data_IF_099346203744
#
_entry.id   IF_099346203744
#
_cell.length_a   1.000
_cell.length_b   1.000
_cell.length_c   1.000
_cell.angle_alpha   90.00
_cell.angle_beta   90.00
_cell.angle_gamma   90.00
#
_symmetry.space_group_name_H-M   'P 1'
#
loop_
_entity.id
_entity.type
_entity.pdbx_description
1 polymer ?
#
# COMPACT_ATOMS: atom_id res chain seq x y z
N UNK A 1 -46.85 -4.64 -21.99
CA UNK A 1 -45.28 -4.92 -22.56
C UNK A 1 -44.74 -3.75 -23.08
N UNK A 2 -43.73 -3.47 -21.88
CA UNK A 2 -42.35 -3.31 -22.57
C UNK A 2 -41.75 -3.49 -20.97
N UNK A 3 -41.11 -4.55 -20.31
CA UNK A 3 -39.88 -4.76 -19.79
C UNK A 3 -38.85 -3.80 -19.76
N UNK A 4 -38.04 -3.19 -18.87
CA UNK A 4 -36.83 -2.20 -18.60
C UNK A 4 -35.44 -3.48 -19.00
N UNK A 5 -34.74 -2.70 -19.43
CA UNK A 5 -33.14 -2.95 -19.35
C UNK A 5 -32.13 -2.40 -18.21
N UNK A 6 -32.37 -3.18 -17.28
CA UNK A 6 -31.65 -2.84 -16.23
C UNK A 6 -30.13 -3.31 -17.03
N UNK A 7 -29.19 -2.58 -16.90
CA UNK A 7 -27.26 -2.70 -17.43
C UNK A 7 -27.18 -3.39 -16.39
N UNK A 8 -27.15 -4.92 -16.61
CA UNK A 8 -26.41 -5.36 -15.27
C UNK A 8 -24.91 -4.83 -15.57
N UNK A 9 -24.77 -4.47 -14.02
CA UNK A 9 -22.98 -4.14 -13.98
C UNK A 9 -22.86 -5.47 -14.12
N UNK A 10 -21.59 -5.68 -15.07
CA UNK A 10 -21.06 -6.90 -14.90
C UNK A 10 -19.91 -6.92 -13.59
N UNK A 11 -19.92 -7.98 -12.33
CA UNK A 11 -19.29 -8.14 -11.46
C UNK A 11 -17.97 -7.70 -11.74
N UNK A 12 -17.40 -7.05 -11.32
CA UNK A 12 -15.49 -6.54 -11.50
C UNK A 12 -14.81 -7.87 -10.82
N UNK A 13 -14.53 -8.89 -11.87
CA UNK A 13 -13.64 -9.76 -11.43
C UNK A 13 -12.93 -9.61 -10.13
N UNK A 14 -13.15 -10.16 -8.82
CA UNK A 14 -12.27 -9.82 -7.86
C UNK A 14 -10.58 -10.65 -8.00
N UNK A 15 -9.93 -10.21 -8.39
CA UNK A 15 -8.66 -10.38 -8.61
C UNK A 15 -7.75 -9.52 -7.42
N UNK A 16 -7.95 -9.86 -6.47
CA UNK A 16 -7.91 -9.19 -5.01
C UNK A 16 -6.94 -9.98 -4.46
N UNK A 17 -6.77 -11.06 -4.61
CA UNK A 17 -5.86 -12.42 -3.96
C UNK A 17 -5.45 -12.90 -4.69
N UNK A 18 -4.06 -13.56 -4.20
CA UNK A 18 -3.22 -13.92 -4.87
C UNK A 18 -2.98 -15.53 -4.65
N UNK A 19 -2.05 -16.30 -5.21
CA UNK A 19 -1.61 -17.20 -4.72
C UNK A 19 -1.01 -18.25 -3.96
N UNK A 20 -0.13 -17.35 -2.98
CA UNK A 20 0.69 -17.61 -1.80
C UNK A 20 0.67 -16.36 -1.19
N UNK A 21 0.86 -16.55 -0.05
CA UNK A 21 0.91 -15.34 0.92
C UNK A 21 2.01 -14.23 0.62
N UNK A 22 3.00 -15.07 0.12
CA UNK A 22 4.27 -13.84 -0.29
C UNK A 22 4.14 -13.09 -1.29
N UNK A 23 3.40 -13.73 -1.93
CA UNK A 23 3.43 -13.45 -3.49
C UNK A 23 2.45 -11.82 -3.35
N UNK A 24 1.38 -12.14 -2.39
CA UNK A 24 0.11 -11.22 -2.15
C UNK A 24 1.44 -9.63 -1.42
N UNK A 25 1.86 -10.16 0.07
CA UNK A 25 2.15 -9.68 0.30
C UNK A 25 3.60 -8.29 -0.16
N UNK A 26 4.47 -9.04 -1.01
CA UNK A 26 4.96 -8.40 -2.07
C UNK A 26 4.57 -7.07 -2.66
N UNK A 27 3.25 -7.93 -4.20
CA UNK A 27 2.32 -7.00 -4.87
C UNK A 27 1.98 -5.85 -4.04
N UNK A 28 1.14 -6.07 -2.82
CA UNK A 28 1.11 -4.87 -1.93
C UNK A 28 1.68 -3.88 -1.63
N UNK A 29 3.28 -4.22 -1.15
CA UNK A 29 4.18 -3.47 -0.83
C UNK A 29 5.02 -2.57 -2.42
N UNK A 30 4.79 -3.37 -3.64
CA UNK A 30 5.14 -2.64 -4.48
C UNK A 30 3.91 -1.83 -5.25
N UNK A 31 2.79 -2.10 -5.04
CA UNK A 31 1.53 -1.19 -5.56
C UNK A 31 1.65 0.13 -4.57
N UNK A 32 2.05 0.21 -3.12
CA UNK A 32 2.11 1.06 -1.99
C UNK A 32 3.48 1.98 -2.81
N UNK A 33 4.67 1.80 -3.06
CA UNK A 33 5.81 2.01 -3.35
C UNK A 33 5.43 2.79 -4.33
N UNK A 34 4.49 2.21 -5.84
CA UNK A 34 4.02 2.98 -6.90
C UNK A 34 3.13 4.37 -6.23
N UNK A 35 2.38 3.64 -5.29
CA UNK A 35 1.09 5.01 -5.27
C UNK A 35 2.13 6.31 -4.36
N UNK A 36 3.02 6.00 -3.81
CA UNK A 36 3.96 7.10 -2.72
C UNK A 36 4.75 7.85 -3.92
N UNK A 37 5.15 6.72 -4.65
CA UNK A 37 6.03 8.19 -5.82
C UNK A 37 4.98 7.93 -7.73
N UNK A 38 3.62 8.14 -7.18
CA UNK A 38 2.71 8.97 -7.97
C UNK A 38 3.03 10.14 -8.08
N UNK A 39 3.12 11.42 -9.50
CA UNK A 39 3.45 12.70 -9.45
C UNK A 39 2.01 13.39 -9.50
N UNK A 40 1.02 12.52 -9.36
CA UNK A 40 -0.64 12.58 -9.38
C UNK A 40 -1.23 12.66 -8.48
N UNK A 41 -0.86 12.37 -6.89
CA UNK A 41 -0.76 11.94 -5.71
C UNK A 41 -1.29 12.98 -5.30
N UNK A 42 -1.44 14.26 -5.91
CA UNK A 42 -1.82 15.69 -4.81
C UNK A 42 -3.47 15.62 -5.81
N UNK A 43 -3.89 14.92 -6.50
CA UNK A 43 -5.46 14.77 -7.45
C UNK A 43 -6.12 13.79 -6.00
N UNK A 44 -7.51 14.26 -6.10
CA UNK A 44 -8.42 13.33 -5.25
C UNK A 44 -8.68 12.05 -6.35
N UNK A 45 -8.43 11.73 -7.30
CA UNK A 45 -9.28 10.75 -8.21
C UNK A 45 -7.80 9.72 -8.02
N UNK A 46 -6.46 10.15 -8.24
CA UNK A 46 -5.89 9.04 -8.24
C UNK A 46 -5.71 8.38 -6.98
N UNK A 47 -5.73 9.77 -5.85
CA UNK A 47 -5.90 8.91 -4.24
C UNK A 47 -6.97 7.91 -4.71
N UNK A 48 -8.00 8.05 -5.28
CA UNK A 48 -8.99 7.40 -4.83
C UNK A 48 -8.65 5.90 -5.90
N UNK A 49 -8.09 5.97 -6.90
CA UNK A 49 -7.68 4.86 -7.42
C UNK A 49 -6.42 3.95 -6.64
N UNK A 50 -5.29 4.30 -6.01
CA UNK A 50 -5.00 3.93 -5.70
C UNK A 50 -5.09 2.95 -4.03
N UNK A 51 -6.63 3.83 -3.52
CA UNK A 51 -6.79 3.56 -2.09
C UNK A 51 -7.84 2.40 -2.58
N UNK A 52 -8.12 2.36 -3.59
CA UNK A 52 -9.25 1.36 -4.26
C UNK A 52 -8.18 0.03 -4.69
N UNK A 53 -7.13 -0.33 -5.15
CA UNK A 53 -6.42 -1.02 -5.34
C UNK A 53 -5.21 -1.70 -4.37
N UNK A 54 -5.24 -0.58 -3.44
CA UNK A 54 -4.61 -0.94 -2.36
C UNK A 54 -5.32 -1.72 -1.02
N UNK A 55 -6.64 -1.32 -0.78
CA UNK A 55 -7.91 -2.09 -0.40
C UNK A 55 -8.00 -3.44 -0.72
N UNK A 56 -8.06 -3.44 -2.13
CA UNK A 56 -8.19 -5.10 -3.11
C UNK A 56 -7.63 -5.56 -2.35
N UNK A 57 -6.35 -5.71 -1.73
CA UNK A 57 -5.64 -6.64 -1.37
C UNK A 57 -5.59 -7.46 -0.25
N UNK A 58 -6.85 -6.81 0.60
CA UNK A 58 -7.18 -7.27 2.09
C UNK A 58 -8.48 -7.81 1.81
N UNK A 59 -8.57 -9.17 3.11
CA UNK A 59 -10.04 -9.70 2.95
C UNK A 59 -11.37 -8.97 2.94
N UNK A 60 -12.33 -9.74 1.82
CA UNK A 60 -13.68 -8.76 1.29
C UNK A 60 -13.74 -7.92 2.24
N UNK A 61 -14.71 -8.80 3.82
CA UNK A 61 -14.89 -7.67 4.72
C UNK A 61 -14.04 -6.96 5.39
N UNK A 62 -12.78 -6.82 5.05
CA UNK A 62 -12.04 -5.55 5.76
C UNK A 62 -11.92 -4.03 4.59
N UNK A 63 -12.39 -4.68 3.37
CA UNK A 63 -11.61 -4.05 1.98
C UNK A 63 -12.16 -2.70 2.60
N UNK A 64 -13.62 -2.42 2.68
CA UNK A 64 -13.99 -0.81 2.72
C UNK A 64 -13.64 0.12 3.78
N UNK A 65 -13.22 -0.37 5.43
CA UNK A 65 -12.45 -0.26 6.44
C UNK A 65 -11.33 0.52 5.80
N UNK A 66 -10.42 -0.87 5.22
CA UNK A 66 -8.89 -0.16 4.55
C UNK A 66 -9.14 0.67 3.44
N UNK A 67 -10.13 0.52 2.65
CA UNK A 67 -10.42 2.00 1.85
C UNK A 67 -10.08 3.07 2.02
N UNK A 68 -11.29 3.69 3.12
CA UNK A 68 -11.17 5.05 4.26
C UNK A 68 -10.01 4.87 4.95
N UNK A 69 -9.12 3.81 5.45
CA UNK A 69 -7.69 3.97 6.20
C UNK A 69 -7.00 4.44 5.05
N UNK A 70 -6.96 4.13 4.04
CA UNK A 70 -5.51 4.06 2.64
C UNK A 70 -6.07 5.57 2.18
N UNK A 71 -7.18 5.53 1.84
CA UNK A 71 -7.53 7.52 1.50
C UNK A 71 -7.03 8.26 2.54
N UNK A 72 -7.58 8.18 3.71
CA UNK A 72 -6.90 9.06 4.80
C UNK A 72 -5.43 9.25 4.50
N UNK A 73 -4.75 7.82 4.93
CA UNK A 73 -3.12 8.27 4.71
C UNK A 73 -2.77 8.20 3.43
N UNK A 74 -3.05 8.22 2.18
CA UNK A 74 -2.52 8.97 1.06
C UNK A 74 -3.38 10.47 1.33
N UNK A 75 -4.36 10.85 1.43
CA UNK A 75 -4.75 12.23 1.37
C UNK A 75 -3.72 13.06 2.15
N UNK A 76 -3.33 12.58 3.83
CA UNK A 76 -2.62 13.33 4.73
C UNK A 76 -1.32 13.46 4.25
N UNK A 77 -0.88 12.21 3.68
CA UNK A 77 0.61 12.14 2.78
C UNK A 77 0.52 13.46 1.02
N UNK A 78 -0.24 13.45 0.78
CA UNK A 78 -0.54 14.21 -0.45
C UNK A 78 -1.00 15.43 0.07
N UNK A 79 -0.93 15.71 1.45
CA UNK A 79 -1.15 17.19 2.04
C UNK A 79 -0.02 18.25 2.52
N UNK A 80 0.57 16.76 3.07
CA UNK A 80 2.13 17.09 3.46
C UNK A 80 3.54 17.29 2.44
N UNK A 81 3.25 16.73 0.97
CA UNK A 81 3.69 16.85 0.04
C UNK A 81 3.55 18.30 -0.77
N UNK A 82 2.03 19.03 -0.50
CA UNK A 82 1.91 20.60 -0.51
C UNK A 82 2.28 21.50 0.07
N UNK A 83 3.02 21.00 1.22
CA UNK A 83 3.58 22.27 2.10
C UNK A 83 5.16 22.49 1.77
N UNK A 84 5.82 21.71 1.27
CA UNK A 84 7.32 21.82 0.76
C UNK A 84 7.29 23.01 -0.34
N UNK A 85 8.41 23.54 0.46
CA UNK A 85 8.69 25.43 -0.51
C UNK A 85 9.19 24.70 -1.96
N UNK A 86 9.09 25.72 -2.93
CA UNK A 86 9.39 25.30 -4.31
C UNK A 86 10.56 24.91 -4.36
N UNK A 87 12.06 24.79 -3.66
CA UNK A 87 13.15 24.71 -3.77
C UNK A 87 13.07 23.57 -3.00
N UNK A 88 11.66 22.51 -2.60
CA UNK A 88 11.93 21.45 -2.17
C UNK A 88 11.32 20.49 -2.45
N UNK A 89 11.98 19.28 -2.47
CA UNK A 89 11.59 18.34 -3.04
C UNK A 89 11.49 16.82 -1.81
N UNK A 90 11.04 15.92 -1.89
CA UNK A 90 10.83 14.59 -1.36
C UNK A 90 11.35 13.11 -2.05
N UNK A 91 11.83 12.47 -1.61
CA UNK A 91 12.07 11.32 -1.90
C UNK A 91 12.11 10.14 -1.50
N UNK A 92 11.11 9.37 -1.60
CA UNK A 92 10.45 8.11 -0.90
C UNK A 92 11.40 6.84 -1.30
N UNK A 93 12.12 5.59 -1.27
CA UNK A 93 12.85 4.78 -1.40
C UNK A 93 12.30 3.52 -0.25
N UNK A 94 11.58 2.34 -0.95
CA UNK A 94 10.92 1.20 0.13
C UNK A 94 12.15 0.74 -0.89
N UNK A 95 12.73 0.03 0.51
CA UNK A 95 14.22 -0.19 0.54
C UNK A 95 13.75 -1.88 1.37
N UNK A 96 14.49 -3.08 0.84
CA UNK A 96 14.53 -4.43 1.12
C UNK A 96 13.42 -5.04 1.12
N UNK A 97 11.99 -5.43 0.35
CA UNK A 97 10.69 -5.38 -0.12
C UNK A 97 10.95 -6.69 -1.21
N UNK A 98 12.31 -7.27 -1.44
CA UNK A 98 12.55 -8.28 -2.06
C UNK A 98 12.22 -9.97 -1.58
N UNK A 99 12.64 -9.36 -0.11
CA UNK A 99 12.78 -10.85 0.58
C UNK A 99 11.42 -11.05 1.25
N UNK A 100 10.24 -12.11 1.23
CA UNK A 100 8.97 -11.90 1.97
C UNK A 100 9.77 -13.23 2.65
N UNK A 101 9.73 -13.75 3.95
CA UNK A 101 9.62 -14.72 4.38
C UNK A 101 8.61 -15.53 5.09
N UNK A 102 8.18 -16.72 5.03
CA UNK A 102 7.11 -17.46 5.31
C UNK A 102 7.26 -17.44 6.85
N UNK A 103 6.57 -17.17 7.97
CA UNK A 103 6.93 -17.49 9.33
C UNK A 103 5.83 -18.54 9.78
N UNK A 104 4.48 -18.77 9.27
CA UNK A 104 4.02 -19.59 9.69
C UNK A 104 2.48 -19.95 8.46
N UNK A 105 1.87 -21.22 8.11
CA UNK A 105 1.12 -21.43 6.78
C UNK A 105 0.66 -22.78 7.94
N UNK A 106 -0.65 -22.77 7.97
CA UNK A 106 -1.70 -23.84 7.88
C UNK A 106 -2.73 -24.17 7.31
N UNK A 107 -2.97 -23.69 6.15
CA UNK A 107 -3.51 -23.52 5.32
C UNK A 107 -4.97 -22.65 5.22
N UNK A 108 -5.28 -22.02 6.09
CA UNK A 108 -5.94 -21.00 6.39
C UNK A 108 -5.75 -19.43 6.76
N UNK A 109 -4.51 -19.69 7.43
CA UNK A 109 -3.62 -18.53 7.68
C UNK A 109 -2.21 -18.59 7.73
N UNK A 110 -2.10 -17.15 7.30
CA UNK A 110 -0.47 -17.31 7.01
C UNK A 110 0.47 -16.05 7.80
N UNK A 111 1.75 -16.10 7.88
CA UNK A 111 2.04 -14.98 8.13
C UNK A 111 3.63 -15.13 7.94
N UNK A 112 3.57 -13.92 7.28
CA UNK A 112 4.39 -13.30 6.45
C UNK A 112 5.60 -12.62 7.31
N UNK A 113 6.55 -11.90 7.21
CA UNK A 113 7.59 -10.97 7.43
C UNK A 113 8.37 -10.25 6.36
N UNK A 114 8.90 -9.09 6.29
CA UNK A 114 9.86 -8.42 5.39
C UNK A 114 10.96 -7.91 5.82
N UNK A 115 11.50 -8.68 6.74
CA UNK A 115 12.57 -8.77 7.53
C UNK A 115 13.69 -7.28 7.45
N UNK A 116 13.89 -7.08 6.00
CA UNK A 116 15.38 -5.98 5.71
C UNK A 116 13.92 -5.29 5.22
N UNK A 117 12.84 -4.76 5.15
CA UNK A 117 11.73 -3.69 4.58
C UNK A 117 11.79 -2.75 5.02
N UNK A 118 12.06 -1.41 4.93
CA UNK A 118 11.95 0.01 4.96
C UNK A 118 11.73 0.96 4.37
N UNK A 119 11.13 1.95 5.13
CA UNK A 119 10.63 3.25 3.87
C UNK A 119 11.49 4.11 4.40
N UNK A 120 12.22 4.49 3.56
CA UNK A 120 13.04 5.66 3.33
C UNK A 120 12.45 6.96 3.24
N UNK A 121 12.95 8.34 3.42
CA UNK A 121 12.39 9.14 2.95
C UNK A 121 13.53 10.33 3.35
N UNK A 122 13.37 10.81 2.34
CA UNK A 122 14.17 12.32 2.41
C UNK A 122 13.71 13.36 2.07
N UNK A 123 14.24 14.77 2.87
CA UNK A 123 13.49 16.24 2.16
C UNK A 123 15.16 16.45 1.55
N UNK A 124 14.82 17.15 0.39
CA UNK A 124 15.73 17.42 -0.17
C UNK A 124 16.22 19.18 -0.51
N UNK A 125 16.29 19.99 -0.69
CA UNK A 125 16.50 21.40 -0.99
C UNK A 125 17.57 21.66 -2.16
N UNK A 126 17.23 22.14 -3.55
CA UNK A 126 17.78 22.18 -4.23
C UNK A 126 18.00 23.97 -3.97
N UNK A 127 19.71 23.69 -4.35
CA UNK A 127 20.66 25.23 -4.40
C UNK A 127 21.38 25.27 -5.42
N UNK A 128 21.87 26.15 -5.32
CA UNK A 128 23.00 26.44 -7.01
C UNK A 128 24.01 26.04 -6.60
N UNK A 129 24.50 24.56 -5.86
CA UNK A 129 25.42 23.86 -5.52
C UNK A 129 25.12 22.76 -5.51
N UNK A 130 23.62 22.52 -5.93
CA UNK A 130 22.82 20.92 -6.59
C UNK A 130 22.51 20.82 -5.35
N UNK A 131 21.35 19.67 -5.52
CA UNK A 131 20.35 18.72 -4.17
C UNK A 131 21.19 19.09 -3.14
N UNK A 132 21.05 19.21 -1.53
CA UNK A 132 21.01 19.26 -0.58
C UNK A 132 19.90 18.87 0.60
N UNK A 133 20.67 17.18 1.11
CA UNK A 133 19.41 16.75 1.91
C UNK A 133 19.68 17.34 3.40
N UNK A 134 18.45 17.50 4.00
CA UNK A 134 18.79 18.12 4.95
C UNK A 134 17.41 17.64 6.04
N UNK A 135 17.00 16.52 5.72
CA UNK A 135 16.44 15.83 6.69
C UNK A 135 16.07 14.47 6.34
N UNK A 136 16.09 13.55 6.95
CA UNK A 136 16.11 11.75 6.63
C UNK A 136 15.32 10.96 7.87
N UNK A 137 14.88 10.13 7.20
CA UNK A 137 13.67 9.02 7.77
C UNK A 137 14.26 8.03 7.27
N UNK A 138 14.14 6.83 8.31
CA UNK A 138 13.95 4.90 7.83
C UNK A 138 12.72 4.96 8.93
N UNK A 139 11.79 4.23 8.37
CA UNK A 139 10.41 3.82 8.57
C UNK A 139 10.47 2.32 8.81
N UNK A 140 11.04 1.79 9.70
CA UNK A 140 10.59 0.41 10.26
C UNK A 140 9.02 -0.07 9.38
N UNK A 141 9.04 -1.39 8.90
CA UNK A 141 7.48 -1.90 8.82
C UNK A 141 6.88 -2.53 10.11
N UNK A 142 7.61 -2.47 11.17
CA UNK A 142 7.08 -2.23 12.20
C UNK A 142 5.73 -1.20 12.49
N UNK A 143 6.42 -0.26 12.09
CA UNK A 143 5.35 0.83 12.40
C UNK A 143 4.32 1.34 11.06
N UNK A 144 4.68 0.78 10.10
CA UNK A 144 3.62 0.47 8.94
C UNK A 144 2.61 -0.59 9.21
N UNK A 145 2.71 -1.81 9.93
CA UNK A 145 1.91 -3.02 9.97
C UNK A 145 1.24 -2.38 11.45
N UNK A 146 2.09 -1.73 12.10
CA UNK A 146 1.16 -1.93 13.61
C UNK A 146 1.72 -3.26 14.32
N UNK A 147 2.65 -4.06 14.04
CA UNK A 147 2.88 -5.25 14.49
C UNK A 147 4.93 -4.88 15.12
N UNK A 148 4.75 -5.31 16.31
CA UNK A 148 6.10 -4.63 16.75
C UNK A 148 7.28 -5.55 15.90
N UNK A 149 6.85 -6.87 15.61
CA UNK A 149 7.95 -7.56 14.58
C UNK A 149 7.61 -7.52 12.94
N UNK A 150 6.61 -6.42 12.76
CA UNK A 150 7.11 -5.99 10.92
C UNK A 150 5.91 -7.44 10.40
N UNK A 151 5.40 -7.99 11.40
CA UNK A 151 5.03 -9.72 10.36
C UNK A 151 3.64 -8.39 9.61
N UNK A 152 2.95 -9.44 8.43
CA UNK A 152 1.72 -9.44 8.05
C UNK A 152 0.95 -10.46 8.22
N UNK A 153 -0.08 -10.43 8.92
CA UNK A 153 -0.97 -11.85 9.23
C UNK A 153 -1.47 -11.71 7.68
N UNK A 154 -2.28 -12.94 7.31
CA UNK A 154 -3.04 -13.48 5.76
C UNK A 154 -4.11 -14.21 6.02
N UNK A 155 -5.02 -14.10 5.48
CA UNK A 155 -6.16 -15.53 5.54
C UNK A 155 -6.47 -15.93 4.04
N UNK A 156 -6.72 -17.48 3.99
CA UNK A 156 -7.01 -17.75 2.75
C UNK A 156 -8.52 -18.19 2.27
N UNK A 157 -8.98 -17.17 2.12
CA UNK A 157 -10.99 -17.37 1.32
C UNK A 157 -10.54 -18.14 -0.39
N UNK A 158 -11.73 -19.47 0.13
CA UNK A 158 -11.71 -20.14 -1.50
C UNK A 158 -10.28 -20.20 -2.21
N UNK A 159 -9.47 -20.77 -1.60
CA UNK A 159 -8.16 -21.08 -1.95
C UNK A 159 -7.44 -19.87 -2.75
N UNK A 160 -7.75 -18.62 -1.69
CA UNK A 160 -7.19 -17.34 -2.56
C UNK A 160 -6.17 -15.91 -1.41
N UNK A 161 -5.38 -16.04 -1.06
CA UNK A 161 -5.08 -15.31 -0.45
C UNK A 161 -4.93 -13.88 -0.25
N UNK A 162 -5.46 -13.26 0.76
CA UNK A 162 -5.62 -11.81 1.47
C UNK A 162 -5.13 -11.08 2.56
N UNK A 163 -4.57 -9.82 2.43
CA UNK A 163 -3.87 -9.34 4.15
C UNK A 163 -5.18 -9.53 4.97
N UNK A 164 -5.13 -9.21 5.83
CA UNK A 164 -6.12 -8.95 7.47
C UNK A 164 -5.52 -8.59 8.19
N UNK A 165 -6.30 -7.48 9.14
CA UNK A 165 -5.83 -7.13 10.46
C UNK A 165 -5.51 -8.39 11.65
N UNK A 166 -5.85 -9.24 11.27
CA UNK A 166 -5.48 -10.22 12.29
C UNK A 166 -6.96 -11.33 13.33
#
# INVERSE_FOLDING_TARGET
MLAGCAAASTPQQDRSGGFSPESVAQSFFEDLRQALQDPNLRQAETRSIWAERLAGYFAPVERDDQRVALSRALAAFATDLGQLAPDEAVVFELRGFERVEKISDDGQRAVVRLPAASIYMALMRMTDRGPRTFYEQTIGLDRVTGRADGSVPMINIDGRWYLTEG
#
